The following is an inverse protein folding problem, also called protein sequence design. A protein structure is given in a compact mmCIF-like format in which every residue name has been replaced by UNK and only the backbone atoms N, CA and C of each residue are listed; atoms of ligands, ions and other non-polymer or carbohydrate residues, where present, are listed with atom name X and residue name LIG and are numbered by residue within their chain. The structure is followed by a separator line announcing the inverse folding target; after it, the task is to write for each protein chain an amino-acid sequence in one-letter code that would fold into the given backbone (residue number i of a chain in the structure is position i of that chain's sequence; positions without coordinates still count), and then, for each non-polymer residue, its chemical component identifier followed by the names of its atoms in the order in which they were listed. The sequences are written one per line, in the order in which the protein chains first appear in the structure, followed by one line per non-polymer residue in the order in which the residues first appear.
data_IF_274583913366
#
_entry.id   IF_274583913366
#
_cell.length_a   1.000
_cell.length_b   1.000
_cell.length_c   1.000
_cell.angle_alpha   90.00
_cell.angle_beta   90.00
_cell.angle_gamma   90.00
#
_symmetry.space_group_name_H-M   'P 1'
#
loop_
_entity.id
_entity.type
_entity.pdbx_description
1 polymer ?
2 non-polymer ?
3 water ?
#
# COMPACT_ATOMS: atom_id res chain seq x y z
N UNK A 3 -18.52 -9.30 -3.41
CA UNK A 3 -17.31 -10.17 -3.26
C UNK A 3 -16.83 -10.38 -1.82
N UNK A 4 -16.24 -11.55 -1.63
CA UNK A 4 -15.72 -12.05 -0.38
C UNK A 4 -14.49 -11.28 0.12
N UNK A 5 -13.58 -10.90 -0.78
CA UNK A 5 -12.40 -10.10 -0.39
C UNK A 5 -12.82 -8.80 0.29
N UNK A 6 -13.78 -8.10 -0.30
CA UNK A 6 -14.22 -6.79 0.22
C UNK A 6 -14.98 -7.00 1.55
N UNK A 7 -15.79 -8.06 1.62
CA UNK A 7 -16.52 -8.32 2.87
C UNK A 7 -15.58 -8.58 4.06
N UNK A 8 -14.53 -9.38 3.83
CA UNK A 8 -13.55 -9.69 4.92
C UNK A 8 -12.72 -8.47 5.22
N UNK A 9 -12.32 -7.77 4.15
CA UNK A 9 -11.50 -6.57 4.30
C UNK A 9 -12.29 -5.52 5.07
N UNK A 10 -13.57 -5.37 4.75
CA UNK A 10 -14.39 -4.33 5.37
C UNK A 10 -14.34 -4.43 6.89
N UNK A 11 -14.46 -5.67 7.41
CA UNK A 11 -14.39 -5.94 8.84
C UNK A 11 -13.05 -5.57 9.48
N UNK A 12 -11.97 -5.97 8.82
CA UNK A 12 -10.65 -5.73 9.36
C UNK A 12 -10.24 -4.26 9.23
N UNK A 13 -10.74 -3.62 8.19
CA UNK A 13 -10.49 -2.16 7.99
C UNK A 13 -11.22 -1.32 9.03
N UNK A 14 -12.47 -1.70 9.31
CA UNK A 14 -13.21 -1.02 10.39
C UNK A 14 -12.50 -1.19 11.73
N UNK A 15 -11.95 -2.39 11.98
CA UNK A 15 -11.09 -2.63 13.14
C UNK A 15 -9.79 -1.75 13.22
N UNK A 16 -9.08 -1.62 12.11
CA UNK A 16 -7.94 -0.70 12.08
C UNK A 16 -8.36 0.75 12.31
N UNK A 17 -9.48 1.16 11.75
CA UNK A 17 -9.98 2.53 11.93
C UNK A 17 -10.29 2.75 13.42
N UNK A 18 -11.00 1.79 14.02
CA UNK A 18 -11.24 1.79 15.47
C UNK A 18 -9.94 1.90 16.28
N UNK A 19 -8.93 1.09 15.93
CA UNK A 19 -7.69 1.08 16.73
C UNK A 19 -6.81 2.33 16.47
N UNK A 20 -6.90 2.93 15.29
CA UNK A 20 -5.87 3.92 14.90
C UNK A 20 -6.42 5.29 14.58
N UNK A 21 -7.72 5.36 14.28
CA UNK A 21 -8.41 6.56 13.77
C UNK A 21 -7.88 7.08 12.43
N UNK A 22 -7.10 6.25 11.73
CA UNK A 22 -6.46 6.67 10.47
C UNK A 22 -7.37 6.30 9.29
N UNK A 23 -7.05 6.83 8.09
CA UNK A 23 -7.73 6.48 6.85
C UNK A 23 -7.17 5.12 6.42
N UNK A 24 -8.06 4.19 6.12
CA UNK A 24 -7.68 2.82 5.67
C UNK A 24 -8.20 2.58 4.24
N UNK A 25 -7.30 2.10 3.35
CA UNK A 25 -7.60 1.76 1.96
C UNK A 25 -7.33 0.29 1.62
N UNK A 26 -8.11 -0.22 0.65
CA UNK A 26 -7.82 -1.51 0.02
C UNK A 26 -7.71 -1.21 -1.48
N UNK A 27 -6.60 -1.61 -2.09
CA UNK A 27 -6.33 -1.27 -3.50
C UNK A 27 -6.03 -2.51 -4.32
N UNK A 28 -6.30 -2.50 -5.62
CA UNK A 28 -5.98 -3.66 -6.44
C UNK A 28 -5.34 -3.21 -7.75
N UNK A 29 -4.71 -4.13 -8.48
CA UNK A 29 -4.04 -3.82 -9.74
C UNK A 29 -5.09 -3.65 -10.84
N UNK A 30 -5.00 -2.55 -11.57
CA UNK A 30 -5.82 -2.39 -12.76
C UNK A 30 -4.87 -2.03 -13.89
N UNK A 31 -4.33 -3.07 -14.50
CA UNK A 31 -3.46 -2.95 -15.66
C UNK A 31 -2.11 -2.33 -15.32
N UNK A 32 -2.01 -1.00 -15.26
CA UNK A 32 -0.74 -0.31 -14.95
C UNK A 32 -0.94 0.80 -13.91
N UNK A 33 -1.94 0.60 -13.06
CA UNK A 33 -2.25 1.56 -12.01
C UNK A 33 -2.90 0.78 -10.87
N UNK A 34 -3.07 1.43 -9.72
CA UNK A 34 -3.85 0.84 -8.61
C UNK A 34 -5.27 1.37 -8.69
N UNK A 35 -6.22 0.58 -8.21
CA UNK A 35 -7.59 1.08 -8.07
C UNK A 35 -8.02 0.91 -6.62
N UNK A 36 -8.55 1.94 -5.97
CA UNK A 36 -9.06 1.73 -4.60
C UNK A 36 -10.41 1.01 -4.66
N UNK A 37 -10.47 -0.21 -4.13
CA UNK A 37 -11.71 -0.98 -4.11
C UNK A 37 -12.54 -0.87 -2.80
N UNK A 38 -11.89 -0.53 -1.67
CA UNK A 38 -12.61 -0.20 -0.41
C UNK A 38 -11.90 0.92 0.35
N UNK A 39 -12.63 1.65 1.19
CA UNK A 39 -12.03 2.69 2.03
C UNK A 39 -12.83 2.80 3.33
N UNK A 40 -12.13 3.03 4.44
CA UNK A 40 -12.76 3.46 5.69
C UNK A 40 -12.09 4.78 6.08
N UNK A 41 -12.88 5.85 6.12
CA UNK A 41 -12.36 7.22 6.26
C UNK A 41 -11.92 7.61 7.65
N UNK A 42 -10.95 8.52 7.71
CA UNK A 42 -10.50 9.11 8.96
C UNK A 42 -11.68 9.83 9.62
N UNK A 43 -12.23 10.84 8.93
CA UNK A 43 -13.52 11.44 9.30
C UNK A 43 -14.27 11.94 8.06
N UNK A 52 -14.37 1.98 -4.40
CA UNK A 52 -14.21 3.43 -4.24
C UNK A 52 -13.68 4.10 -5.53
N UNK A 53 -12.95 3.33 -6.34
CA UNK A 53 -12.81 3.61 -7.77
C UNK A 53 -11.78 4.64 -8.22
N UNK A 54 -11.19 5.36 -7.26
CA UNK A 54 -10.07 6.26 -7.53
C UNK A 54 -8.88 5.45 -8.10
N UNK A 55 -8.13 6.06 -9.02
CA UNK A 55 -6.98 5.43 -9.71
C UNK A 55 -5.63 6.18 -9.51
N UNK A 56 -4.55 5.44 -9.24
CA UNK A 56 -3.29 6.08 -8.85
C UNK A 56 -2.09 5.33 -9.42
N UNK A 57 -0.93 6.01 -9.53
CA UNK A 57 0.27 5.32 -10.06
C UNK A 57 0.71 4.13 -9.20
N UNK A 58 1.32 3.15 -9.84
CA UNK A 58 1.90 2.01 -9.12
C UNK A 58 3.19 2.41 -8.35
N UNK A 59 3.93 3.40 -8.89
CA UNK A 59 5.32 3.62 -8.40
C UNK A 59 5.40 4.61 -7.22
N UNK A 60 4.30 5.32 -6.96
CA UNK A 60 4.26 6.40 -5.93
C UNK A 60 3.26 6.12 -4.79
N UNK A 61 2.61 4.96 -4.83
CA UNK A 61 1.63 4.55 -3.80
C UNK A 61 2.19 3.39 -2.99
N UNK A 62 1.87 3.30 -1.69
CA UNK A 62 2.31 2.20 -0.87
C UNK A 62 1.65 0.88 -1.40
N UNK A 63 0.40 0.95 -1.78
CA UNK A 63 -0.33 -0.27 -2.30
C UNK A 63 0.28 -0.73 -3.64
N UNK A 64 0.59 0.24 -4.50
CA UNK A 64 1.27 -0.08 -5.77
C UNK A 64 2.55 -0.84 -5.52
N UNK A 65 3.38 -0.37 -4.61
CA UNK A 65 4.61 -1.08 -4.30
C UNK A 65 4.38 -2.51 -3.84
N UNK A 66 3.39 -2.71 -2.99
CA UNK A 66 3.20 -4.08 -2.52
C UNK A 66 2.56 -4.99 -3.56
N UNK A 67 1.81 -4.44 -4.51
CA UNK A 67 1.20 -5.22 -5.62
C UNK A 67 2.23 -5.69 -6.64
N UNK A 68 3.35 -5.00 -6.67
CA UNK A 68 4.51 -5.38 -7.50
C UNK A 68 5.62 -6.14 -6.84
N UNK A 69 5.89 -5.90 -5.55
CA UNK A 69 7.11 -6.39 -4.88
C UNK A 69 7.30 -7.91 -4.83
N UNK A 70 6.22 -8.67 -4.75
CA UNK A 70 6.35 -10.14 -4.70
C UNK A 70 6.21 -10.81 -6.10
N UNK A 71 6.06 -10.00 -7.15
CA UNK A 71 5.77 -10.52 -8.49
C UNK A 71 7.02 -10.93 -9.21
N UNK A 72 6.84 -11.83 -10.20
CA UNK A 72 7.93 -12.19 -11.11
C UNK A 72 8.43 -10.87 -11.69
N UNK A 73 9.74 -10.65 -11.60
CA UNK A 73 10.35 -9.39 -12.02
C UNK A 73 10.25 -9.14 -13.53
N UNK A 74 9.86 -10.17 -14.28
CA UNK A 74 9.61 -10.03 -15.71
C UNK A 74 8.19 -9.58 -15.99
N UNK A 75 7.23 -10.14 -15.26
CA UNK A 75 5.89 -9.58 -15.16
C UNK A 75 5.90 -8.10 -14.72
N UNK A 76 6.72 -7.76 -13.72
CA UNK A 76 6.89 -6.36 -13.25
C UNK A 76 7.34 -5.46 -14.40
N UNK A 77 8.49 -5.77 -15.02
CA UNK A 77 9.00 -4.91 -16.09
C UNK A 77 7.95 -4.81 -17.23
N UNK A 78 7.22 -5.89 -17.49
CA UNK A 78 6.07 -5.90 -18.43
C UNK A 78 4.95 -4.92 -18.05
N UNK A 79 4.44 -5.04 -16.82
CA UNK A 79 3.43 -4.11 -16.30
C UNK A 79 3.92 -2.64 -16.45
N UNK A 80 5.17 -2.38 -16.07
CA UNK A 80 5.67 -1.00 -16.05
C UNK A 80 6.09 -0.43 -17.42
N UNK A 81 6.11 -1.29 -18.43
CA UNK A 81 6.50 -0.84 -19.80
C UNK A 81 5.74 0.36 -20.32
N UNK A 82 4.43 0.36 -20.10
CA UNK A 82 3.55 1.40 -20.61
C UNK A 82 3.54 2.71 -19.82
N UNK A 83 4.00 2.64 -18.57
CA UNK A 83 3.93 3.75 -17.63
C UNK A 83 4.76 4.94 -18.08
N UNK A 84 4.15 6.13 -18.05
CA UNK A 84 4.87 7.40 -18.18
C UNK A 84 5.12 7.96 -16.76
N UNK A 85 6.37 7.89 -16.31
CA UNK A 85 6.65 8.36 -14.95
C UNK A 85 6.50 9.89 -14.86
N UNK A 86 5.90 10.36 -13.78
CA UNK A 86 5.75 11.78 -13.51
C UNK A 86 6.28 12.13 -12.11
N UNK A 87 7.08 13.19 -12.02
CA UNK A 87 7.64 13.62 -10.76
C UNK A 87 6.62 14.50 -10.04
N UNK A 88 5.93 13.92 -9.05
CA UNK A 88 4.93 14.70 -8.26
C UNK A 88 5.58 15.55 -7.22
N UNK A 89 6.57 14.98 -6.56
CA UNK A 89 7.23 15.65 -5.49
C UNK A 89 8.70 15.34 -5.61
N UNK A 90 9.44 15.99 -4.73
CA UNK A 90 10.86 15.77 -4.54
C UNK A 90 11.21 14.28 -4.38
N UNK A 91 10.35 13.53 -3.70
CA UNK A 91 10.65 12.15 -3.33
C UNK A 91 10.14 11.06 -4.29
N UNK A 92 9.35 11.46 -5.27
CA UNK A 92 8.76 10.49 -6.21
C UNK A 92 9.85 9.70 -6.91
N UNK A 93 9.66 8.36 -6.99
CA UNK A 93 10.57 7.46 -7.72
C UNK A 93 10.09 7.50 -9.19
N UNK A 94 10.97 7.83 -10.14
CA UNK A 94 10.48 8.13 -11.50
C UNK A 94 11.17 7.37 -12.63
N UNK A 95 11.68 6.16 -12.34
CA UNK A 95 12.01 5.21 -13.41
C UNK A 95 11.84 3.79 -12.92
N UNK A 96 11.71 2.85 -13.86
CA UNK A 96 11.69 1.42 -13.47
C UNK A 96 12.99 1.03 -12.83
N UNK A 97 14.10 1.58 -13.35
CA UNK A 97 15.42 1.25 -12.84
C UNK A 97 15.60 1.69 -11.39
N UNK A 98 15.09 2.88 -11.04
CA UNK A 98 15.04 3.33 -9.63
C UNK A 98 14.03 2.55 -8.75
N UNK A 99 12.95 2.05 -9.35
CA UNK A 99 11.89 1.39 -8.55
C UNK A 99 12.22 -0.03 -8.12
N UNK A 100 12.91 -0.75 -9.01
CA UNK A 100 13.18 -2.19 -8.76
C UNK A 100 13.94 -2.40 -7.45
N UNK A 101 14.99 -1.61 -7.17
CA UNK A 101 15.62 -1.73 -5.85
C UNK A 101 14.67 -1.38 -4.69
N UNK A 102 13.75 -0.43 -4.89
CA UNK A 102 12.78 -0.13 -3.82
C UNK A 102 11.87 -1.37 -3.56
N UNK A 103 11.45 -2.01 -4.64
CA UNK A 103 10.63 -3.22 -4.52
C UNK A 103 11.36 -4.35 -3.78
N UNK A 104 12.68 -4.43 -3.96
CA UNK A 104 13.51 -5.38 -3.21
C UNK A 104 13.36 -5.13 -1.71
N UNK A 105 13.48 -3.86 -1.30
CA UNK A 105 13.37 -3.51 0.11
C UNK A 105 11.94 -3.79 0.62
N UNK A 106 10.94 -3.48 -0.19
CA UNK A 106 9.54 -3.75 0.21
C UNK A 106 9.37 -5.26 0.53
N UNK A 107 9.78 -6.12 -0.40
CA UNK A 107 9.70 -7.57 -0.17
C UNK A 107 10.46 -7.99 1.10
N UNK A 108 11.67 -7.47 1.25
CA UNK A 108 12.54 -7.78 2.39
C UNK A 108 11.89 -7.40 3.73
N UNK A 109 11.27 -6.23 3.81
CA UNK A 109 10.73 -5.72 5.09
C UNK A 109 9.27 -6.09 5.34
N UNK A 110 8.55 -6.52 4.30
CA UNK A 110 7.16 -6.95 4.42
C UNK A 110 6.09 -5.87 4.34
N UNK A 111 6.49 -4.64 3.97
CA UNK A 111 5.54 -3.55 3.79
C UNK A 111 6.13 -2.54 2.80
N UNK A 112 5.25 -1.74 2.22
CA UNK A 112 5.64 -0.70 1.24
C UNK A 112 5.19 0.62 1.80
N UNK A 113 5.81 1.70 1.33
CA UNK A 113 5.43 3.01 1.84
C UNK A 113 5.31 4.00 0.72
N UNK A 114 4.57 5.08 1.00
CA UNK A 114 4.55 6.27 0.19
C UNK A 114 4.92 7.35 1.18
N UNK A 115 6.17 7.79 1.14
CA UNK A 115 6.67 8.82 2.03
C UNK A 115 6.72 10.17 1.29
N UNK A 116 5.58 10.84 1.27
CA UNK A 116 5.39 12.09 0.49
C UNK A 116 5.89 11.98 -0.95
N UNK A 117 5.59 10.84 -1.57
CA UNK A 117 5.91 10.59 -2.97
C UNK A 117 4.79 11.03 -3.91
N UNK A 118 3.54 11.04 -3.45
CA UNK A 118 2.42 11.57 -4.26
C UNK A 118 2.09 13.03 -3.95
N UNK A 119 2.13 13.37 -2.67
CA UNK A 119 1.67 14.67 -2.21
C UNK A 119 2.47 15.05 -0.99
N UNK A 120 2.98 16.27 -0.97
CA UNK A 120 3.63 16.76 0.25
C UNK A 120 2.66 16.62 1.43
N UNK A 121 3.19 16.20 2.56
CA UNK A 121 2.38 16.10 3.77
C UNK A 121 1.53 14.86 3.87
N UNK A 122 1.61 13.97 2.87
CA UNK A 122 0.84 12.70 2.92
C UNK A 122 1.77 11.47 3.00
N UNK A 123 1.57 10.61 4.00
CA UNK A 123 2.35 9.38 4.07
C UNK A 123 1.41 8.19 4.21
N UNK A 124 1.77 7.08 3.58
CA UNK A 124 0.96 5.85 3.64
C UNK A 124 1.87 4.66 3.86
N UNK A 125 1.35 3.64 4.54
CA UNK A 125 2.09 2.42 4.77
C UNK A 125 1.15 1.27 4.32
N UNK A 126 1.68 0.24 3.64
CA UNK A 126 0.76 -0.83 3.15
C UNK A 126 1.40 -2.18 3.25
N UNK A 127 0.54 -3.23 3.29
CA UNK A 127 0.97 -4.59 3.38
C UNK A 127 0.22 -5.42 2.35
N UNK A 128 0.85 -6.53 1.90
CA UNK A 128 0.20 -7.39 0.90
C UNK A 128 -0.96 -8.25 1.45
N UNK A 129 -2.00 -8.46 0.63
CA UNK A 129 -3.08 -9.38 0.97
C UNK A 129 -2.95 -10.46 -0.10
N UNK A 130 -2.88 -11.72 0.33
CA UNK A 130 -2.55 -12.84 -0.56
C UNK A 130 -3.80 -13.64 -0.89
N UNK A 131 -3.85 -14.19 -2.10
CA UNK A 131 -4.89 -15.19 -2.41
C UNK A 131 -4.43 -16.60 -1.97
N UNK A 132 -5.25 -17.61 -2.27
CA UNK A 132 -4.95 -18.98 -1.79
C UNK A 132 -3.64 -19.55 -2.36
N UNK A 133 -3.11 -18.91 -3.41
CA UNK A 133 -1.86 -19.35 -4.04
C UNK A 133 -0.62 -18.55 -3.67
N UNK A 134 -0.76 -17.56 -2.79
CA UNK A 134 0.42 -16.77 -2.39
C UNK A 134 0.75 -15.62 -3.32
N UNK A 135 -0.17 -15.30 -4.22
CA UNK A 135 -0.07 -14.10 -5.03
C UNK A 135 -0.73 -12.93 -4.31
N UNK A 136 -0.05 -11.79 -4.35
CA UNK A 136 -0.63 -10.57 -3.80
C UNK A 136 -1.81 -10.07 -4.65
N UNK A 137 -3.03 -10.11 -4.12
CA UNK A 137 -4.24 -9.71 -4.87
C UNK A 137 -4.73 -8.30 -4.52
N UNK A 138 -4.26 -7.77 -3.38
CA UNK A 138 -4.62 -6.42 -2.99
C UNK A 138 -3.53 -5.91 -2.06
N UNK A 139 -3.52 -4.60 -1.83
CA UNK A 139 -2.72 -4.04 -0.77
C UNK A 139 -3.69 -3.40 0.20
N UNK A 140 -3.33 -3.48 1.48
CA UNK A 140 -4.12 -2.90 2.56
C UNK A 140 -3.26 -1.80 3.22
N UNK A 141 -3.78 -0.58 3.25
CA UNK A 141 -2.94 0.54 3.73
C UNK A 141 -3.58 1.39 4.81
N UNK A 142 -2.73 2.21 5.43
CA UNK A 142 -3.08 3.21 6.42
C UNK A 142 -2.44 4.55 6.00
N UNK A 143 -3.21 5.64 6.06
CA UNK A 143 -2.69 6.98 5.75
C UNK A 143 -1.69 7.59 6.74
N UNK A 144 -1.73 8.92 6.83
CA UNK A 144 -0.77 9.69 7.63
C UNK A 144 -0.68 11.12 7.14
N UNK A 145 -0.92 12.09 8.03
CA UNK A 145 -0.17 13.34 7.91
C UNK A 145 1.25 13.05 8.39
N UNK A 146 2.24 13.64 7.74
CA UNK A 146 3.65 13.22 7.89
C UNK A 146 4.34 13.42 9.25
N UNK A 147 3.89 14.40 10.04
CA UNK A 147 4.75 15.01 11.09
C UNK A 147 5.21 14.13 12.27
N UNK A 148 4.34 13.97 13.26
CA UNK A 148 4.60 13.10 14.41
C UNK A 148 5.21 11.72 14.04
N UNK A 149 6.31 11.72 13.30
CA UNK A 149 6.90 10.45 12.91
C UNK A 149 7.62 9.77 14.06
N UNK A 150 7.30 8.49 14.20
CA UNK A 150 7.78 7.70 15.28
C UNK A 150 8.09 6.39 14.57
N UNK A 151 9.28 5.85 14.78
CA UNK A 151 9.54 4.51 14.29
C UNK A 151 8.57 3.59 15.03
N UNK A 152 8.26 3.95 16.28
CA UNK A 152 7.33 3.18 17.08
C UNK A 152 5.93 3.19 16.49
N UNK A 153 5.45 4.34 16.03
CA UNK A 153 4.12 4.36 15.40
C UNK A 153 4.14 3.50 14.12
N UNK A 154 5.18 3.71 13.30
CA UNK A 154 5.32 2.90 12.06
C UNK A 154 5.28 1.39 12.35
N UNK A 155 6.10 0.92 13.29
CA UNK A 155 6.14 -0.50 13.60
C UNK A 155 4.80 -1.04 14.17
N UNK A 156 4.13 -0.26 15.01
CA UNK A 156 2.81 -0.65 15.53
C UNK A 156 1.78 -0.72 14.38
N UNK A 157 1.84 0.26 13.47
CA UNK A 157 0.93 0.30 12.30
C UNK A 157 1.19 -0.90 11.40
N UNK A 158 2.45 -1.25 11.21
CA UNK A 158 2.82 -2.37 10.33
C UNK A 158 2.29 -3.68 10.96
N UNK A 159 2.47 -3.78 12.27
CA UNK A 159 2.06 -4.98 13.00
C UNK A 159 0.55 -5.14 12.93
N UNK A 160 -0.19 -4.05 13.09
CA UNK A 160 -1.67 -4.16 13.00
C UNK A 160 -2.15 -4.43 11.56
N UNK A 161 -1.49 -3.80 10.57
CA UNK A 161 -1.80 -4.13 9.14
C UNK A 161 -1.59 -5.63 8.86
N UNK A 162 -0.46 -6.17 9.31
CA UNK A 162 -0.14 -7.58 9.08
C UNK A 162 -1.18 -8.51 9.71
N UNK A 163 -1.58 -8.21 10.93
CA UNK A 163 -2.72 -8.97 11.55
C UNK A 163 -3.98 -8.93 10.71
N UNK A 164 -4.40 -7.73 10.33
CA UNK A 164 -5.59 -7.54 9.51
C UNK A 164 -5.48 -8.30 8.18
N UNK A 165 -4.34 -8.11 7.48
CA UNK A 165 -4.12 -8.78 6.19
C UNK A 165 -4.09 -10.32 6.30
N UNK A 166 -3.46 -10.84 7.34
CA UNK A 166 -3.40 -12.27 7.49
C UNK A 166 -4.78 -12.89 7.67
N UNK A 167 -5.65 -12.20 8.42
CA UNK A 167 -7.05 -12.65 8.57
C UNK A 167 -7.80 -12.62 7.23
N UNK A 168 -7.67 -11.51 6.51
CA UNK A 168 -8.32 -11.41 5.18
C UNK A 168 -7.86 -12.54 4.23
N UNK A 169 -6.54 -12.72 4.19
CA UNK A 169 -5.90 -13.80 3.38
C UNK A 169 -6.36 -15.19 3.80
N UNK A 170 -6.35 -15.46 5.10
CA UNK A 170 -6.91 -16.71 5.63
C UNK A 170 -8.36 -16.96 5.19
N UNK A 171 -9.18 -15.91 5.22
CA UNK A 171 -10.55 -16.00 4.78
C UNK A 171 -10.68 -16.14 3.24
N UNK A 172 -9.60 -15.85 2.50
CA UNK A 172 -9.46 -16.06 1.03
C UNK A 172 -9.02 -17.50 0.69
N UNK A 173 -8.57 -18.24 1.72
CA UNK A 173 -8.00 -19.57 1.57
C UNK A 173 -6.48 -19.66 1.63
N UNK A 174 -5.80 -18.55 1.94
CA UNK A 174 -4.32 -18.57 2.03
C UNK A 174 -3.81 -19.28 3.27
X LIG B 1 -12.22 -9.21 14.46
X LIG B 1 -12.72 -9.16 15.85
X LIG B 1 -11.33 -8.03 14.20
X LIG B 1 -11.47 -10.38 14.29
X LIG B 1 -13.36 -9.19 13.49
#
# INVERSE_FOLDING_TARGET
GHMDLIRSADIQMRELSRLTKETIHLGALDEDSIVYIHKIDSMYNLRMYSRIGRRNPLYSTAIGKVLLAWRDRDEVKQILEGVEYKRSTERTITSTEALLPVLDQVREQGYGEDNEEQEEGLRCIAVPVFDRFGVVIAGLSISFPTLRFSEERLQEYVAMLHTAARKISAQMGYHDYPFGS
SO4 S O1 O2 O3 O4
#
